data_IF_503705983437
#
_entry.id   IF_503705983437
#
_cell.length_a   1.000
_cell.length_b   1.000
_cell.length_c   1.000
_cell.angle_alpha   90.00
_cell.angle_beta   90.00
_cell.angle_gamma   90.00
#
_symmetry.space_group_name_H-M   'P 1'
#
loop_
_entity.id
_entity.type
_entity.pdbx_description
1 polymer ?
#
# COMPACT_ATOMS: atom_id res chain seq x y z
N UNK A 1 0.37 21.62 -36.31
CA UNK A 1 1.24 22.54 -35.61
C UNK A 1 0.09 22.72 -34.04
N UNK A 2 0.33 22.14 -33.18
CA UNK A 2 -0.01 22.77 -32.03
C UNK A 2 0.62 21.58 -30.40
N UNK A 3 1.46 21.62 -30.11
CA UNK A 3 2.52 21.47 -28.75
C UNK A 3 2.14 22.64 -28.34
N UNK A 4 1.48 22.17 -27.48
CA UNK A 4 1.84 23.54 -26.00
C UNK A 4 1.20 22.53 -25.14
N UNK A 5 2.17 22.44 -24.19
CA UNK A 5 2.21 22.62 -22.46
C UNK A 5 1.54 21.77 -21.52
N UNK A 6 2.45 19.92 -21.88
CA UNK A 6 1.58 19.12 -20.81
C UNK A 6 3.14 19.52 -20.05
N UNK A 7 3.52 20.14 -18.61
CA UNK A 7 4.19 20.77 -17.37
C UNK A 7 4.01 19.44 -16.62
N UNK A 8 4.86 18.54 -16.89
CA UNK A 8 5.05 17.22 -15.95
C UNK A 8 6.28 17.82 -14.29
N UNK A 9 5.04 17.70 -13.63
CA UNK A 9 5.98 18.38 -12.12
C UNK A 9 6.69 16.18 -11.83
N UNK A 10 7.76 16.50 -11.83
CA UNK A 10 8.64 15.16 -11.54
C UNK A 10 9.14 16.41 -9.79
N UNK A 11 8.88 15.49 -8.59
CA UNK A 11 9.86 16.13 -7.51
C UNK A 11 10.45 14.82 -7.11
N UNK A 12 11.56 15.02 -7.77
CA UNK A 12 13.13 14.27 -7.52
C UNK A 12 13.54 15.50 -5.65
N UNK A 13 13.82 14.06 -4.65
CA UNK A 13 14.18 14.93 -3.47
C UNK A 13 15.76 15.81 -3.68
N UNK A 14 14.99 17.29 -4.17
CA UNK A 14 16.11 18.22 -3.92
C UNK A 14 15.54 19.48 -3.81
N UNK A 15 15.90 20.32 -2.96
CA UNK A 15 15.54 22.11 -2.82
C UNK A 15 15.41 22.42 -3.96
N UNK A 16 13.78 22.73 -5.07
CA UNK A 16 13.36 22.94 -5.94
C UNK A 16 13.02 24.55 -5.44
N UNK A 17 13.86 25.80 -5.38
CA UNK A 17 12.98 26.79 -5.67
C UNK A 17 12.30 27.12 -6.69
N UNK A 18 10.86 26.72 -7.01
CA UNK A 18 10.01 27.67 -7.83
C UNK A 18 9.63 28.47 -7.60
N UNK A 19 10.36 29.48 -8.54
CA UNK A 19 9.59 31.08 -8.57
C UNK A 19 8.21 30.87 -9.07
N UNK A 20 7.66 30.94 -7.87
CA UNK A 20 6.22 30.52 -8.72
C UNK A 20 5.59 32.45 -7.61
N UNK A 21 4.68 33.01 -8.58
CA UNK A 21 4.47 34.38 -8.79
C UNK A 21 3.82 34.71 -7.18
N UNK A 22 4.51 35.97 -6.65
CA UNK A 22 4.43 36.21 -5.17
C UNK A 22 3.42 36.93 -4.83
N UNK A 23 2.23 36.33 -5.47
CA UNK A 23 0.59 36.69 -4.95
C UNK A 23 0.10 35.72 -3.89
N UNK A 24 0.56 35.61 -2.66
CA UNK A 24 -0.45 35.06 -1.54
C UNK A 24 -0.04 33.99 -0.91
N UNK A 25 0.68 32.87 -1.44
CA UNK A 25 0.91 31.96 -0.47
C UNK A 25 1.33 32.08 0.62
N UNK A 26 0.34 32.57 1.78
CA UNK A 26 1.23 32.89 3.48
C UNK A 26 1.73 31.12 3.95
N UNK A 27 2.73 30.78 3.91
CA UNK A 27 3.52 30.00 4.53
C UNK A 27 2.68 30.40 5.31
N UNK A 28 1.93 29.40 6.66
CA UNK A 28 1.71 29.04 7.94
C UNK A 28 3.08 28.30 8.24
N UNK A 29 3.59 29.76 8.96
CA UNK A 29 5.12 28.86 9.71
C UNK A 29 4.28 28.65 11.37
N UNK A 30 3.68 27.07 11.15
CA UNK A 30 3.40 26.41 11.93
C UNK A 30 4.44 25.62 12.74
N UNK A 31 4.61 26.74 13.88
CA UNK A 31 6.30 25.80 14.70
C UNK A 31 5.61 24.24 14.98
N UNK A 32 6.60 23.31 13.96
CA UNK A 32 5.97 21.72 14.70
C UNK A 32 6.74 21.52 15.49
N UNK A 33 6.82 21.50 16.95
CA UNK A 33 6.93 21.20 17.94
C UNK A 33 6.77 19.46 18.03
N UNK A 34 7.97 18.79 17.52
CA UNK A 34 7.94 17.56 17.61
C UNK A 34 8.22 16.72 18.81
N UNK A 35 8.38 17.61 19.22
CA UNK A 35 8.30 16.89 21.26
C UNK A 35 7.32 17.00 21.99
N UNK A 36 6.15 18.19 21.61
CA UNK A 36 4.79 18.27 22.27
C UNK A 36 3.66 18.09 21.72
N UNK A 37 2.88 16.74 21.81
CA UNK A 37 1.70 16.91 20.42
C UNK A 37 0.63 17.92 20.79
N UNK A 38 0.44 17.82 22.47
CA UNK A 38 -0.97 18.63 22.83
C UNK A 38 -0.28 19.48 23.97
N UNK A 39 -1.33 20.56 23.96
CA UNK A 39 -1.48 20.90 25.75
C UNK A 39 -0.99 20.81 27.12
N UNK A 40 0.35 20.92 27.73
CA UNK A 40 0.71 20.60 28.78
C UNK A 40 -0.05 20.41 29.66
N UNK A 41 -0.09 19.46 31.28
CA UNK A 41 -0.85 19.83 31.74
C UNK A 41 -2.08 18.92 31.96
N UNK A 42 -2.70 18.37 30.93
CA UNK A 42 -4.04 17.92 30.46
C UNK A 42 -3.58 15.95 30.68
N UNK A 43 -4.22 14.94 31.16
CA UNK A 43 -4.53 13.46 30.89
C UNK A 43 -4.03 12.97 30.11
N UNK A 44 -4.67 13.80 28.40
CA UNK A 44 -4.99 13.24 27.41
C UNK A 44 -3.19 13.60 26.91
N UNK A 45 -2.48 14.66 27.36
CA UNK A 45 -1.78 15.05 26.55
C UNK A 45 -0.20 14.03 27.61
N UNK A 46 -0.86 13.83 28.50
CA UNK A 46 0.26 12.58 29.23
C UNK A 46 0.07 10.78 28.18
N UNK A 47 -1.08 10.65 27.97
CA UNK A 47 -1.55 9.51 27.18
C UNK A 47 -0.90 10.12 25.44
N UNK A 48 -1.35 10.71 24.93
CA UNK A 48 -0.66 11.40 23.93
C UNK A 48 1.06 10.88 23.94
N UNK A 49 1.49 11.78 24.58
CA UNK A 49 3.62 11.17 25.11
C UNK A 49 3.86 9.97 24.62
N UNK A 50 3.54 8.99 25.65
CA UNK A 50 3.49 7.94 25.79
C UNK A 50 3.19 7.04 24.64
N UNK A 51 1.98 7.04 23.65
CA UNK A 51 1.73 6.50 22.22
C UNK A 51 3.14 7.47 21.78
N UNK A 52 3.23 8.49 21.32
CA UNK A 52 4.53 8.91 20.44
C UNK A 52 5.33 8.11 21.06
N UNK A 53 5.89 8.16 22.12
CA UNK A 53 7.21 7.38 22.61
C UNK A 53 7.27 6.55 22.28
N UNK A 54 6.25 5.55 22.39
CA UNK A 54 5.96 3.59 22.09
C UNK A 54 6.57 3.86 20.53
N UNK A 55 5.77 4.74 19.60
CA UNK A 55 6.21 4.22 18.10
C UNK A 55 7.76 4.72 18.23
N UNK A 56 7.86 6.10 18.50
CA UNK A 56 9.19 6.62 17.80
C UNK A 56 10.13 5.63 18.50
N UNK A 57 10.23 5.21 19.38
CA UNK A 57 11.21 4.08 20.05
C UNK A 57 11.52 2.80 19.43
N UNK A 58 10.14 2.18 18.23
CA UNK A 58 9.94 0.85 18.05
C UNK A 58 11.18 0.75 16.66
N UNK A 59 11.93 0.10 16.51
CA UNK A 59 12.97 -0.47 16.07
C UNK A 59 11.52 -1.08 14.94
N UNK A 60 12.08 -0.60 13.57
CA UNK A 60 10.66 -1.24 12.71
C UNK A 60 11.49 -2.89 12.23
N UNK A 61 10.30 -3.38 11.70
CA UNK A 61 10.48 -4.99 11.65
C UNK A 61 9.84 -5.74 10.56
N UNK A 62 10.18 -6.53 9.68
CA UNK A 62 9.88 -7.46 8.45
C UNK A 62 8.46 -8.13 8.69
N UNK A 63 6.85 -7.79 8.73
CA UNK A 63 6.45 -8.85 8.67
C UNK A 63 5.84 -9.52 7.28
N UNK A 64 6.16 -10.98 7.93
CA UNK A 64 5.55 -11.79 6.40
C UNK A 64 4.37 -12.41 6.41
N UNK A 65 3.77 -12.40 7.55
CA UNK A 65 2.15 -12.69 7.50
C UNK A 65 1.46 -12.85 6.59
N UNK A 66 1.53 -11.19 6.22
CA UNK A 66 0.90 -10.87 4.94
C UNK A 66 1.07 -11.63 3.29
N UNK A 67 2.24 -11.41 3.53
CA UNK A 67 2.64 -12.50 2.41
C UNK A 67 2.70 -14.07 2.47
N UNK A 68 2.36 -14.34 3.60
CA UNK A 68 1.96 -15.75 3.50
C UNK A 68 0.42 -16.07 3.34
N UNK A 69 -0.24 -15.27 3.36
CA UNK A 69 -1.89 -14.84 3.02
C UNK A 69 -1.95 -15.09 2.06
N UNK A 70 -1.55 -14.07 1.07
CA UNK A 70 -1.48 -13.66 -0.29
C UNK A 70 -1.00 -14.47 -1.32
N UNK A 71 0.00 -15.21 -1.09
CA UNK A 71 0.95 -16.31 -1.39
C UNK A 71 -0.66 -17.74 -1.64
N UNK A 72 -0.69 -17.93 -0.33
CA UNK A 72 -2.11 -18.66 -0.03
C UNK A 72 -2.80 -18.68 -1.00
N UNK A 73 -3.78 -17.55 -0.92
CA UNK A 73 -4.70 -17.25 -1.59
C UNK A 73 -4.65 -16.62 -2.91
N UNK A 74 -3.23 -16.49 -3.19
CA UNK A 74 -3.42 -16.62 -5.01
C UNK A 74 -2.98 -17.59 -5.31
N UNK A 75 -2.44 -19.05 -5.02
CA UNK A 75 -2.26 -20.46 -4.90
C UNK A 75 -3.91 -20.66 -5.25
N UNK A 76 -4.41 -20.96 -3.92
CA UNK A 76 -6.08 -21.16 -4.37
C UNK A 76 -7.16 -20.68 -5.62
N UNK A 77 -6.93 -19.45 -6.11
CA UNK A 77 -7.60 -18.97 -6.56
C UNK A 77 -6.88 -18.68 -8.25
N UNK A 78 -6.14 -19.72 -8.44
CA UNK A 78 -5.37 -19.67 -9.65
C UNK A 78 -6.46 -19.99 -11.02
N UNK A 79 -6.50 -18.99 -11.97
CA UNK A 79 -7.50 -19.37 -12.92
C UNK A 79 -8.59 -18.80 -12.88
N UNK A 80 -9.02 -17.77 -11.95
CA UNK A 80 -10.13 -17.04 -11.47
C UNK A 80 -10.09 -15.46 -12.55
N UNK A 81 -11.11 -14.86 -12.82
CA UNK A 81 -10.83 -13.53 -13.19
C UNK A 81 -10.77 -12.60 -11.95
N UNK A 82 -9.44 -11.65 -12.65
CA UNK A 82 -8.45 -11.29 -11.77
C UNK A 82 -9.46 -10.42 -10.60
N UNK A 83 -10.25 -9.72 -10.75
CA UNK A 83 -11.04 -8.79 -10.23
C UNK A 83 -11.91 -9.91 -9.23
N UNK A 84 -12.15 -11.10 -9.38
CA UNK A 84 -12.73 -11.86 -8.41
C UNK A 84 -11.68 -12.58 -7.27
N UNK A 85 -10.34 -13.16 -7.98
CA UNK A 85 -9.23 -13.31 -7.64
C UNK A 85 -8.71 -12.74 -6.47
N UNK A 86 -8.43 -10.84 -6.62
CA UNK A 86 -7.88 -9.87 -6.04
C UNK A 86 -8.88 -9.84 -4.87
N UNK A 87 -10.17 -9.66 -5.11
CA UNK A 87 -11.52 -9.75 -3.91
C UNK A 87 -11.42 -10.92 -3.18
N UNK A 88 -11.28 -12.07 -3.44
CA UNK A 88 -10.78 -13.10 -2.57
C UNK A 88 -9.47 -13.47 -1.73
N UNK A 89 -8.63 -12.54 -2.80
CA UNK A 89 -7.66 -12.39 -1.92
C UNK A 89 -7.12 -11.88 -0.54
N UNK A 90 -7.98 -10.30 -0.76
CA UNK A 90 -7.89 -9.43 -0.21
C UNK A 90 -9.18 -10.06 1.03
N UNK A 91 -10.23 -10.07 0.59
CA UNK A 91 -10.92 -11.12 1.74
C UNK A 91 -10.15 -12.09 2.74
N UNK A 92 -8.96 -13.06 2.06
CA UNK A 92 -8.13 -14.02 2.76
C UNK A 92 -7.46 -13.18 3.87
N UNK A 93 -6.88 -12.09 3.49
CA UNK A 93 -6.15 -11.00 3.76
C UNK A 93 -6.71 -10.62 5.74
N UNK A 94 -8.09 -10.09 4.90
CA UNK A 94 -8.83 -9.56 6.20
C UNK A 94 -9.03 -10.44 7.17
N UNK A 95 -9.69 -11.39 6.99
CA UNK A 95 -9.67 -12.96 7.54
C UNK A 95 -8.72 -13.56 8.50
N UNK A 96 -7.50 -13.73 7.74
CA UNK A 96 -6.43 -14.16 8.30
C UNK A 96 -5.24 -13.33 8.81
N UNK A 97 -5.44 -12.11 8.74
CA UNK A 97 -4.56 -11.11 9.43
C UNK A 97 -4.57 -10.13 10.90
N UNK A 98 -3.37 -11.33 11.57
CA UNK A 98 -3.56 -10.59 13.01
C UNK A 98 -3.85 -9.74 13.61
N UNK A 99 -5.15 -9.41 14.63
CA UNK A 99 -5.47 -7.72 15.26
C UNK A 99 -5.08 -7.88 16.37
N UNK A 100 -4.25 -6.88 16.79
CA UNK A 100 -4.31 -6.85 17.98
C UNK A 100 -4.75 -5.06 18.32
N UNK A 101 -5.01 -4.59 19.30
CA UNK A 101 -5.10 -3.45 20.01
C UNK A 101 -4.20 -3.45 21.48
N UNK A 102 -3.03 -2.22 20.92
CA UNK A 102 -2.18 -1.66 22.23
C UNK A 102 -2.94 -0.89 23.32
N UNK A 103 -2.16 -1.09 24.29
CA UNK A 103 -2.91 -0.42 25.87
C UNK A 103 -3.09 1.11 24.99
N UNK A 104 -3.53 1.73 25.68
CA UNK A 104 -4.21 3.19 25.55
C UNK A 104 -4.86 3.34 24.01
N UNK A 105 -4.51 2.54 23.15
CA UNK A 105 -5.09 2.94 21.67
C UNK A 105 -6.41 3.50 21.99
N UNK A 106 -6.98 4.86 21.01
CA UNK A 106 -8.62 4.94 21.07
C UNK A 106 -8.99 5.07 19.59
N UNK A 107 -7.90 4.19 18.63
CA UNK A 107 -7.91 4.29 17.28
C UNK A 107 -7.45 3.34 17.30
N UNK A 108 -7.86 1.82 16.80
CA UNK A 108 -7.55 1.06 16.53
C UNK A 108 -7.36 0.26 15.29
N UNK A 109 -6.31 -0.51 14.86
CA UNK A 109 -5.87 -1.32 13.75
C UNK A 109 -4.57 -1.01 13.40
N UNK A 110 -3.98 -2.30 12.57
CA UNK A 110 -2.40 -2.40 12.49
C UNK A 110 -2.53 -3.22 11.34
N UNK A 111 -1.62 -2.42 10.67
CA UNK A 111 -1.32 -3.31 9.31
C UNK A 111 -0.41 -4.75 8.93
N UNK A 112 0.55 -4.91 10.10
CA UNK A 112 1.40 -5.92 10.52
C UNK A 112 1.18 -6.06 11.55
N UNK A 113 1.88 -7.49 12.10
CA UNK A 113 1.70 -7.76 13.66
C UNK A 113 2.56 -7.28 14.32
N UNK A 114 2.89 -6.44 14.25
CA UNK A 114 3.76 -5.52 15.80
C UNK A 114 3.51 -3.93 14.90
N UNK A 115 4.06 -2.77 15.84
CA UNK A 115 3.81 -1.69 15.14
C UNK A 115 5.26 -0.97 14.67
N UNK A 116 5.17 -0.37 13.41
CA UNK A 116 6.22 -0.14 12.81
C UNK A 116 6.38 -1.40 12.09
N UNK A 117 6.02 -2.15 11.88
CA UNK A 117 6.36 -3.49 11.42
C UNK A 117 6.04 -2.99 9.61
N UNK A 118 6.53 -3.15 8.98
CA UNK A 118 6.07 -3.59 6.93
C UNK A 118 5.92 -4.76 6.59
N UNK A 119 4.46 -4.94 6.34
CA UNK A 119 4.16 -5.68 5.34
C UNK A 119 4.59 -6.23 4.49
N UNK A 120 4.91 -7.57 4.14
CA UNK A 120 5.63 -7.73 2.47
C UNK A 120 4.61 -7.98 1.29
N UNK A 121 4.98 -7.20 0.15
CA UNK A 121 3.75 -7.52 -0.84
C UNK A 121 4.17 -8.06 -2.05
N UNK A 122 4.45 -9.07 -1.97
CA UNK A 122 5.45 -9.85 -2.78
C UNK A 122 4.32 -10.30 -4.57
N UNK A 123 3.26 -9.53 -5.00
CA UNK A 123 2.51 -9.40 -5.67
C UNK A 123 3.17 -7.99 -6.63
N UNK A 124 3.78 -7.53 -5.82
CA UNK A 124 4.36 -6.18 -6.35
C UNK A 124 5.77 -6.75 -7.01
N UNK A 125 6.75 -6.74 -6.22
CA UNK A 125 8.29 -7.36 -6.13
C UNK A 125 8.82 -7.78 -5.63
N UNK A 126 9.43 -9.07 -5.48
CA UNK A 126 10.41 -9.63 -4.84
C UNK A 126 11.87 -9.83 -5.17
N UNK A 127 12.05 -9.30 -6.00
CA UNK A 127 13.39 -10.08 -6.42
C UNK A 127 14.80 -8.81 -5.58
N UNK A 128 13.98 -7.38 -5.47
CA UNK A 128 14.88 -6.51 -4.53
C UNK A 128 15.24 -7.12 -3.30
N UNK A 129 13.91 -7.26 -2.77
CA UNK A 129 13.79 -7.74 -1.28
C UNK A 129 14.78 -9.15 -1.38
N UNK A 130 14.80 -10.10 -2.08
CA UNK A 130 15.96 -11.21 -1.90
C UNK A 130 17.36 -10.49 -2.16
N UNK A 131 17.56 -10.00 -2.88
CA UNK A 131 19.04 -8.94 -2.89
C UNK A 131 19.39 -8.44 -1.64
N UNK A 132 18.46 -7.63 -1.10
CA UNK A 132 18.56 -7.11 0.10
C UNK A 132 18.15 -7.23 1.78
N UNK A 133 17.66 -8.46 1.30
CA UNK A 133 17.08 -9.22 2.80
C UNK A 133 18.05 -8.79 3.91
N UNK A 134 19.43 -9.77 3.44
CA UNK A 134 20.49 -9.54 4.44
C UNK A 134 21.16 -8.42 4.97
N UNK A 135 20.66 -7.54 4.20
CA UNK A 135 21.25 -5.92 4.12
C UNK A 135 20.12 -4.92 5.34
N UNK A 136 19.28 -5.23 5.34
CA UNK A 136 17.63 -4.71 5.89
C UNK A 136 18.26 -3.80 7.08
N UNK A 137 18.93 -4.42 8.43
CA UNK A 137 20.01 -4.43 9.58
C UNK A 137 20.81 -3.14 9.40
N UNK A 138 21.62 -3.38 8.37
CA UNK A 138 22.39 -2.37 8.52
C UNK A 138 22.66 -1.80 7.51
N UNK A 139 21.76 -1.17 6.68
CA UNK A 139 21.55 -0.67 5.41
C UNK A 139 21.75 0.88 5.42
N UNK A 140 21.98 1.86 4.82
CA UNK A 140 22.43 3.97 5.41
C UNK A 140 21.05 4.03 5.67
N UNK A 141 19.67 3.47 5.47
CA UNK A 141 18.48 4.09 5.15
C UNK A 141 17.06 3.01 5.56
N UNK A 142 16.30 3.66 6.45
CA UNK A 142 15.08 2.49 6.52
C UNK A 142 15.53 0.90 7.19
N UNK A 143 16.38 0.94 8.09
CA UNK A 143 16.59 -0.03 8.97
C UNK A 143 15.60 -1.08 9.09
N UNK A 144 15.40 -2.28 8.93
CA UNK A 144 14.47 -3.28 9.56
C UNK A 144 15.17 -4.40 10.07
N UNK A 145 14.62 -4.63 11.19
CA UNK A 145 14.65 -6.14 12.10
C UNK A 145 14.27 -7.02 10.72
N UNK A 146 14.82 -7.92 10.43
CA UNK A 146 14.28 -9.31 9.62
C UNK A 146 14.83 -10.40 10.42
N UNK A 147 14.33 -11.39 11.66
CA UNK A 147 14.68 -12.53 12.10
C UNK A 147 14.75 -13.56 11.09
N UNK A 148 15.88 -14.82 11.25
CA UNK A 148 16.53 -15.67 10.33
C UNK A 148 14.92 -16.55 10.57
N UNK A 149 14.33 -16.78 11.05
CA UNK A 149 12.83 -17.57 10.32
C UNK A 149 12.05 -16.70 9.49
N UNK A 150 12.03 -15.21 9.28
CA UNK A 150 11.69 -14.68 8.19
C UNK A 150 11.64 -14.30 7.03
N UNK A 151 13.54 -15.19 6.96
CA UNK A 151 14.75 -14.61 5.72
C UNK A 151 14.61 -16.21 4.96
N UNK A 152 14.52 -17.62 5.68
CA UNK A 152 14.42 -18.80 5.67
C UNK A 152 13.21 -18.94 4.81
N UNK A 153 11.81 -18.82 5.93
CA UNK A 153 10.71 -18.47 5.07
C UNK A 153 9.88 -17.62 3.57
N UNK A 154 10.50 -16.37 3.50
CA UNK A 154 10.90 -15.41 2.36
C UNK A 154 11.74 -16.53 1.17
N UNK A 155 12.91 -17.30 1.24
CA UNK A 155 13.23 -17.51 0.39
C UNK A 155 12.70 -18.89 0.16
N UNK A 156 12.52 -19.38 0.74
CA UNK A 156 11.50 -21.25 0.43
C UNK A 156 9.99 -21.18 -0.37
N UNK A 157 9.45 -19.80 1.06
CA UNK A 157 8.15 -20.39 0.09
C UNK A 157 7.92 -18.92 -0.85
N UNK A 158 8.21 -18.07 -0.57
CA UNK A 158 7.72 -16.25 -1.03
C UNK A 158 8.13 -16.51 -2.36
N UNK A 159 9.70 -16.41 -2.60
CA UNK A 159 10.15 -15.89 -3.45
C UNK A 159 10.17 -16.79 -4.43
N UNK A 160 10.29 -18.01 -4.69
CA UNK A 160 10.81 -19.28 -5.80
C UNK A 160 8.83 -19.37 -6.51
N UNK A 161 7.67 -19.14 -5.41
CA UNK A 161 6.65 -18.71 -6.05
C UNK A 161 6.22 -17.08 -7.06
N UNK A 162 6.67 -16.17 -5.94
CA UNK A 162 6.46 -14.77 -7.02
C UNK A 162 7.46 -14.44 -8.06
N UNK A 163 8.66 -14.99 -7.96
CA UNK A 163 9.30 -14.97 -9.06
C UNK A 163 9.06 -15.15 -10.43
N UNK A 164 9.18 -14.09 -11.43
CA UNK A 164 8.03 -14.19 -12.54
C UNK A 164 6.78 -13.83 -12.79
N UNK A 165 6.13 -13.61 -11.53
CA UNK A 165 4.97 -13.46 -11.62
C UNK A 165 4.66 -12.02 -10.73
N UNK A 166 5.12 -11.16 -10.60
CA UNK A 166 5.24 -9.84 -9.83
C UNK A 166 4.86 -8.79 -11.18
N UNK A 167 3.94 -7.80 -10.70
CA UNK A 167 3.89 -6.43 -11.13
C UNK A 167 5.57 -5.97 -11.84
N UNK A 168 6.41 -5.86 -11.13
CA UNK A 168 7.88 -5.72 -11.79
C UNK A 168 8.55 -6.36 -12.73
N UNK A 169 8.23 -7.51 -12.58
CA UNK A 169 8.67 -8.84 -13.58
C UNK A 169 8.09 -8.91 -14.89
N UNK A 170 6.49 -8.54 -14.80
CA UNK A 170 5.80 -7.96 -16.13
C UNK A 170 6.48 -6.58 -16.60
N UNK A 171 6.10 -5.33 -16.02
CA UNK A 171 6.62 -4.40 -16.49
C UNK A 171 8.07 -4.13 -16.79
N UNK A 172 9.56 -4.97 -16.43
CA UNK A 172 10.39 -5.05 -16.87
C UNK A 172 10.49 -5.69 -18.09
N UNK A 173 9.43 -7.00 -18.37
CA UNK A 173 9.61 -7.56 -19.64
C UNK A 173 9.08 -6.70 -20.99
N UNK A 174 8.78 -5.60 -20.63
CA UNK A 174 8.13 -4.54 -21.62
C UNK A 174 8.88 -3.64 -21.92
N UNK A 175 10.45 -3.66 -21.02
CA UNK A 175 11.11 -1.76 -21.00
C UNK A 175 12.32 -3.08 -22.59
N UNK A 176 12.07 -1.93 -23.45
CA UNK A 176 13.17 -1.89 -24.18
C UNK A 176 14.86 -1.86 -23.76
N UNK A 177 15.68 -2.45 -24.52
CA UNK A 177 17.05 -2.16 -24.23
C UNK A 177 17.67 -0.54 -24.03
N UNK A 178 17.26 -0.02 -24.80
CA UNK A 178 17.87 1.39 -24.56
C UNK A 178 17.26 1.79 -23.81
N UNK A 179 15.68 1.64 -23.54
CA UNK A 179 15.13 2.11 -21.82
C UNK A 179 15.82 2.05 -20.57
N UNK A 180 16.26 -0.09 -20.68
CA UNK A 180 16.97 -0.21 -19.52
C UNK A 180 18.32 0.48 -19.57
N UNK A 181 19.21 0.85 -20.34
CA UNK A 181 20.31 1.50 -20.10
C UNK A 181 19.82 3.02 -20.00
N UNK A 182 19.33 3.44 -20.19
CA UNK A 182 18.79 4.90 -19.64
C UNK A 182 18.65 4.73 -18.46
N UNK A 183 17.69 3.71 -17.94
CA UNK A 183 17.76 3.88 -16.41
C UNK A 183 18.32 3.16 -15.39
N UNK A 184 19.06 2.36 -15.77
CA UNK A 184 19.74 1.19 -14.63
C UNK A 184 21.73 1.36 -15.29
N UNK A 185 21.64 2.27 -16.14
CA UNK A 185 23.65 2.14 -16.42
C UNK A 185 23.75 4.10 -16.12
N UNK A 186 23.03 4.82 -16.99
CA UNK A 186 22.98 5.95 -16.96
C UNK A 186 22.11 6.83 -16.48
N UNK A 187 21.16 5.80 -15.29
CA UNK A 187 20.33 6.60 -14.37
C UNK A 187 19.70 8.09 -14.73
N UNK A 188 19.29 7.97 -16.20
CA UNK A 188 18.71 9.46 -16.03
C UNK A 188 17.22 10.09 -15.43
N UNK A 189 16.69 8.30 -15.39
CA UNK A 189 15.44 8.80 -15.11
C UNK A 189 15.23 7.43 -13.50
N UNK A 190 14.38 7.40 -12.91
CA UNK A 190 13.82 6.46 -11.63
C UNK A 190 12.35 6.49 -11.97
N UNK A 191 11.69 5.18 -11.81
CA UNK A 191 10.44 5.50 -11.84
C UNK A 191 9.77 3.92 -10.79
N UNK A 192 10.75 3.24 -10.18
CA UNK A 192 10.85 2.39 -8.76
C UNK A 192 9.67 2.53 -8.28
N UNK A 193 9.23 3.23 -7.47
CA UNK A 193 8.00 3.80 -6.68
C UNK A 193 6.95 3.51 -7.47
N UNK A 194 6.60 2.96 -8.41
CA UNK A 194 5.18 2.67 -9.19
C UNK A 194 5.60 1.20 -9.58
N UNK A 195 6.76 0.86 -10.06
CA UNK A 195 7.10 -0.34 -10.29
C UNK A 195 7.04 -1.22 -9.58
N UNK A 196 8.20 -1.20 -7.94
CA UNK A 196 8.49 -2.01 -7.03
C UNK A 196 7.50 -2.03 -5.79
N UNK A 197 6.49 -1.18 -6.22
CA UNK A 197 5.38 -0.90 -5.21
C UNK A 197 3.51 -0.77 -5.67
N UNK A 198 2.74 -0.55 -5.03
CA UNK A 198 1.38 0.09 -4.96
C UNK A 198 1.79 1.49 -5.73
N UNK A 199 0.35 1.19 -6.60
CA UNK A 199 0.11 2.48 -7.12
C UNK A 199 0.07 4.18 -6.06
N UNK A 200 -1.23 3.56 -4.93
CA UNK A 200 -1.42 4.98 -4.09
C UNK A 200 -2.08 6.32 -4.91
N UNK A 201 -0.79 7.11 -4.13
CA UNK A 201 -1.56 8.28 -4.87
C UNK A 201 -3.00 9.05 -4.56
N UNK A 202 -3.89 8.51 -4.44
CA UNK A 202 -5.48 8.99 -4.24
C UNK A 202 -5.73 9.40 -2.95
N UNK A 203 -6.99 10.25 -3.18
CA UNK A 203 -7.20 10.92 -1.81
C UNK A 203 -9.16 10.24 -2.22
N UNK A 204 -9.32 9.39 -1.11
CA UNK A 204 -10.49 8.78 -1.76
C UNK A 204 -11.73 9.09 -0.79
N UNK A 205 -13.28 9.20 -1.38
CA UNK A 205 -14.09 9.72 -1.09
C UNK A 205 -14.53 9.13 0.82
N UNK A 206 -13.98 9.90 1.58
CA UNK A 206 -13.89 9.32 3.09
C UNK A 206 -14.92 10.31 3.85
N UNK A 207 -15.87 11.00 2.64
CA UNK A 207 -16.92 11.52 3.09
C UNK A 207 -18.48 10.96 2.65
N UNK A 208 -18.52 9.90 1.68
CA UNK A 208 -19.08 8.39 1.13
C UNK A 208 -19.40 7.86 1.70
N UNK A 209 -17.58 7.20 2.83
CA UNK A 209 -17.81 6.11 3.43
C UNK A 209 -18.39 6.56 5.20
N UNK A 210 -18.23 8.05 5.50
CA UNK A 210 -18.77 8.18 7.14
C UNK A 210 -20.16 8.37 6.69
N UNK A 211 -20.70 9.03 5.77
CA UNK A 211 -22.25 9.29 5.74
C UNK A 211 -23.13 7.69 5.32
N UNK A 212 -22.64 7.15 4.55
CA UNK A 212 -23.17 5.98 4.55
C UNK A 212 -22.63 4.11 4.84
N UNK A 213 -21.61 4.35 5.38
CA UNK A 213 -20.92 3.19 6.27
C UNK A 213 -21.14 2.52 4.69
N UNK A 214 -20.12 1.23 5.02
CA UNK A 214 -20.30 0.17 4.08
C UNK A 214 -21.13 -0.36 3.72
N UNK A 215 -22.19 -0.59 4.29
CA UNK A 215 -23.57 -0.99 3.97
C UNK A 215 -24.20 -0.38 2.96
N UNK A 216 -24.26 1.32 3.02
CA UNK A 216 -24.96 2.02 2.40
C UNK A 216 -24.22 1.76 0.87
N UNK A 217 -22.75 2.07 0.95
CA UNK A 217 -22.12 1.72 -0.55
C UNK A 217 -22.41 0.34 -1.23
N UNK A 218 -22.69 -0.90 -0.26
CA UNK A 218 -22.62 -1.88 -0.74
C UNK A 218 -24.31 -2.18 -1.52
N UNK A 219 -25.46 -1.48 -0.47
CA UNK A 219 -26.88 -0.93 -1.30
C UNK A 219 -26.86 -0.40 -2.57
N UNK A 220 -25.66 0.88 -2.73
CA UNK A 220 -25.39 1.71 -3.87
C UNK A 220 -25.37 0.64 -5.27
N UNK A 221 -24.35 -0.64 -4.82
CA UNK A 221 -23.77 -1.39 -5.70
C UNK A 221 -24.93 -2.43 -6.36
N UNK A 222 -25.26 -2.81 -5.28
CA UNK A 222 -26.52 -4.05 -5.62
C UNK A 222 -27.48 -3.53 -6.68
N UNK A 223 -27.93 -2.30 -5.87
CA UNK A 223 -28.54 -1.68 -6.77
C UNK A 223 -28.43 -1.27 -8.51
N UNK A 224 -26.93 -1.16 -8.57
CA UNK A 224 -26.25 -1.24 -10.04
C UNK A 224 -26.47 -2.26 -10.30
N UNK A 225 -25.91 -3.25 -9.91
CA UNK A 225 -25.85 -4.42 -10.18
C UNK A 225 -27.67 -4.83 -10.95
N UNK A 226 -28.14 -4.72 -10.11
CA UNK A 226 -29.58 -5.54 -10.57
C UNK A 226 -30.01 -4.91 -11.55
N UNK A 227 -29.65 -3.92 -12.34
CA UNK A 227 -29.82 -2.84 -13.73
C UNK A 227 -28.84 -3.76 -14.78
N UNK A 228 -28.07 -4.34 -14.40
CA UNK A 228 -27.37 -4.89 -15.26
C UNK A 228 -28.03 -6.25 -16.68
N UNK A 229 -27.57 -5.93 -17.79
CA UNK A 229 -28.14 -6.62 -18.39
C UNK A 229 -27.23 -7.93 -18.66
N UNK A 230 -27.39 -8.75 -18.22
CA UNK A 230 -26.09 -9.95 -18.46
C UNK A 230 -25.80 -10.51 -19.73
N UNK A 231 -26.57 -10.32 -20.99
CA UNK A 231 -26.34 -10.42 -22.46
C UNK A 231 -25.38 -9.80 -22.63
N UNK A 232 -25.12 -8.21 -22.56
CA UNK A 232 -24.50 -7.29 -23.12
C UNK A 232 -23.02 -7.42 -22.58
N UNK A 233 -21.86 -7.89 -23.38
CA UNK A 233 -20.65 -8.09 -22.95
C UNK A 233 -20.19 -7.01 -21.92
N UNK A 234 -20.29 -5.88 -21.55
CA UNK A 234 -19.74 -4.61 -21.30
C UNK A 234 -20.53 -5.07 -19.46
N UNK A 235 -21.83 -4.56 -19.65
CA UNK A 235 -22.52 -5.66 -18.46
C UNK A 235 -21.97 -6.73 -17.70
N UNK A 236 -21.30 -7.92 -18.26
CA UNK A 236 -21.02 -8.68 -17.60
C UNK A 236 -19.25 -8.24 -17.10
N UNK A 237 -18.95 -7.28 -17.98
CA UNK A 237 -17.44 -7.16 -16.69
C UNK A 237 -17.89 -6.17 -15.90
N UNK A 238 -18.59 -5.51 -15.56
CA UNK A 238 -19.68 -4.62 -14.06
C UNK A 238 -19.84 -5.67 -13.34
N UNK A 239 -20.74 -6.75 -13.65
CA UNK A 239 -21.10 -7.42 -13.35
C UNK A 239 -19.98 -8.19 -12.45
N UNK A 240 -18.82 -8.45 -12.39
CA UNK A 240 -17.93 -8.94 -12.25
C UNK A 240 -17.23 -8.25 -11.05
N UNK A 241 -16.94 -6.82 -11.48
CA UNK A 241 -16.51 -5.76 -10.85
C UNK A 241 -17.24 -5.67 -9.54
N UNK A 242 -18.69 -5.50 -9.39
CA UNK A 242 -19.33 -4.93 -8.89
C UNK A 242 -19.94 -6.04 -7.64
N UNK A 243 -19.78 -7.42 -7.59
CA UNK A 243 -19.62 -8.84 -6.77
C UNK A 243 -18.18 -8.24 -5.92
N UNK A 244 -17.27 -8.42 -7.13
CA UNK A 244 -16.15 -8.00 -6.07
C UNK A 244 -15.73 -7.23 -5.38
N UNK A 245 -16.50 -5.77 -5.62
CA UNK A 245 -16.82 -4.63 -4.72
C UNK A 245 -17.29 -4.68 -3.40
N UNK A 246 -18.84 -6.02 -3.27
CA UNK A 246 -19.38 -6.66 -2.74
C UNK A 246 -19.02 -6.90 -1.61
N UNK A 247 -18.05 -8.29 -2.16
CA UNK A 247 -17.07 -9.21 -1.56
C UNK A 247 -16.32 -8.40 -0.44
N UNK A 248 -15.37 -7.49 -1.07
CA UNK A 248 -14.85 -6.43 -0.40
C UNK A 248 -15.24 -5.31 0.62
N UNK A 249 -16.56 -4.79 0.51
CA UNK A 249 -17.18 -4.48 1.40
C UNK A 249 -17.38 -5.39 2.96
N UNK A 250 -17.84 -6.61 2.39
CA UNK A 250 -18.28 -7.36 3.47
C UNK A 250 -16.70 -7.84 4.17
N UNK A 251 -15.47 -8.08 3.51
CA UNK A 251 -14.26 -8.58 4.53
C UNK A 251 -13.78 -7.34 5.18
N UNK A 252 -13.97 -6.28 4.80
CA UNK A 252 -13.53 -5.18 5.70
C UNK A 252 -15.07 -5.00 7.06
N UNK A 253 -16.19 -4.88 6.80
CA UNK A 253 -17.30 -5.34 7.42
C UNK A 253 -16.78 -6.43 8.82
N UNK A 254 -16.42 -7.41 8.28
CA UNK A 254 -15.98 -8.76 9.03
C UNK A 254 -14.83 -8.22 9.59
N UNK A 255 -13.84 -7.84 9.68
CA UNK A 255 -12.33 -7.31 10.37
C UNK A 255 -12.98 -6.23 11.04
#
# INVERSE_FOLDING_TARGET
>A
MLRDSLKYCITLGGYMHLAVAEDKLKTLDVPTDSEHILNQGMEEYKRGQMLRKRVISVNPYICIERARIVTGAHKETAGEHILVQRARIFDRIMSGISVYILDDELIAGHQAGKQRSAPLFPEFAVEWVNQEIDTFETRGQDRFIVPEEVKQEFREEIYPYWKGRTLSDRLYSYLTEEIRLQRFVATVFSVGLHEDGGLGHVALDYKKVLKLGLVGIKADISEKLDRLKIWKTEDYKKKLFYESCIMMCDSVIAF
#
